data_IF_590333978474
#
_entry.id   IF_590333978474
#
_cell.length_a   1.000
_cell.length_b   1.000
_cell.length_c   1.000
_cell.angle_alpha   90.00
_cell.angle_beta   90.00
_cell.angle_gamma   90.00
#
_symmetry.space_group_name_H-M   'P 1'
#
loop_
_entity.id
_entity.type
_entity.pdbx_description
1 polymer ?
#
# COMPACT_ATOMS: atom_id res chain seq x y z
N UNK A 1 -6.28 -15.29 -10.98
CA UNK A 1 -5.87 -14.85 -9.87
C UNK A 1 -4.53 -14.06 -10.18
N UNK A 2 -4.66 -12.88 -8.83
CA UNK A 2 -3.75 -11.76 -9.63
C UNK A 2 -2.58 -12.01 -8.92
N UNK A 3 -1.07 -11.74 -9.43
CA UNK A 3 0.15 -12.06 -9.58
C UNK A 3 0.48 -11.06 -8.03
N UNK A 4 1.63 -11.59 -7.13
CA UNK A 4 1.62 -11.24 -5.54
C UNK A 4 2.28 -9.82 -6.23
N UNK A 5 2.12 -8.39 -5.40
CA UNK A 5 2.75 -7.45 -5.66
C UNK A 5 4.12 -7.14 -5.20
N UNK A 6 4.87 -6.83 -5.92
CA UNK A 6 6.63 -6.40 -5.22
C UNK A 6 6.33 -5.03 -4.44
N UNK A 7 6.38 -4.77 -3.60
CA UNK A 7 6.28 -3.71 -2.88
C UNK A 7 7.47 -2.41 -2.87
N UNK A 8 7.70 -1.65 -3.28
CA UNK A 8 9.22 -1.13 -3.25
C UNK A 8 8.59 0.17 -2.29
N UNK A 9 9.55 0.30 -1.47
CA UNK A 9 9.37 1.50 -0.28
C UNK A 9 10.81 2.59 -0.36
N UNK A 10 10.12 3.81 -0.13
CA UNK A 10 11.09 4.69 -0.35
C UNK A 10 10.58 5.97 0.55
N UNK A 11 11.39 6.58 1.23
CA UNK A 11 11.04 7.57 1.76
C UNK A 11 11.31 9.11 1.31
N UNK A 12 10.12 9.89 1.50
CA UNK A 12 10.23 11.13 0.92
C UNK A 12 10.25 11.90 1.84
N UNK A 13 10.80 12.94 2.70
CA UNK A 13 10.57 13.06 3.94
C UNK A 13 9.63 13.00 4.80
N UNK A 14 8.71 13.47 5.27
CA UNK A 14 7.86 12.40 6.32
C UNK A 14 6.85 11.52 6.15
N UNK A 15 7.05 10.91 5.05
CA UNK A 15 6.17 10.11 3.63
C UNK A 15 6.79 8.74 3.76
N UNK A 16 6.11 7.55 3.46
CA UNK A 16 6.32 7.03 2.92
C UNK A 16 5.98 5.93 1.63
N UNK A 17 6.45 6.79 0.64
CA UNK A 17 5.89 6.07 -0.47
C UNK A 17 6.71 4.88 -0.92
N UNK A 18 4.79 4.16 -1.26
CA UNK A 18 4.81 2.63 -1.13
C UNK A 18 4.35 2.72 -2.58
N UNK A 19 5.16 2.29 -3.88
CA UNK A 19 4.77 1.31 -5.13
C UNK A 19 4.65 0.48 -5.61
N UNK A 20 3.80 -0.54 -6.01
CA UNK A 20 3.80 -1.68 -7.42
C UNK A 20 3.25 -1.60 -7.99
N UNK A 21 3.54 -2.56 -9.62
CA UNK A 21 2.77 -2.94 -10.94
C UNK A 21 1.57 -3.35 -10.12
N UNK A 22 0.06 -3.10 -10.43
CA UNK A 22 -1.01 -3.07 -10.54
C UNK A 22 -1.83 -4.08 -11.93
N UNK A 23 -2.26 -4.92 -11.65
CA UNK A 23 -3.22 -5.59 -12.80
C UNK A 23 -4.84 -4.89 -12.54
N UNK A 24 -5.29 -4.73 -13.82
CA UNK A 24 -6.53 -3.97 -14.13
C UNK A 24 -7.32 -4.92 -14.01
N UNK A 25 -8.85 -4.28 -13.22
CA UNK A 25 -9.93 -5.40 -12.93
C UNK A 25 -9.55 -5.51 -11.43
N UNK A 26 -8.75 -5.23 -10.72
CA UNK A 26 -8.42 -5.44 -9.36
C UNK A 26 -8.68 -4.64 -8.12
N UNK A 27 -8.97 -4.59 -7.07
CA UNK A 27 -9.13 -3.40 -6.28
C UNK A 27 -7.42 -3.78 -4.96
N UNK A 28 -7.14 -2.61 -5.16
CA UNK A 28 -5.42 -2.90 -4.17
C UNK A 28 -5.78 -2.02 -2.48
N UNK A 29 -5.59 -3.05 -1.77
CA UNK A 29 -5.88 -1.76 0.07
C UNK A 29 -4.86 -1.98 0.16
N UNK A 30 -3.69 -0.83 0.56
CA UNK A 30 -2.54 -1.17 1.44
C UNK A 30 -2.91 -0.89 3.34
N UNK A 31 -3.02 -1.91 3.64
CA UNK A 31 -2.73 -2.24 5.19
C UNK A 31 -1.54 -1.99 6.20
N UNK A 32 -1.66 -1.48 6.90
CA UNK A 32 -0.29 -1.26 8.03
C UNK A 32 -1.13 -2.13 9.69
N UNK A 33 0.60 -2.29 10.27
CA UNK A 33 0.31 -2.40 11.52
C UNK A 33 1.48 -2.15 12.46
N UNK A 34 1.24 -1.87 13.76
CA UNK A 34 2.40 -1.43 14.35
C UNK A 34 3.45 -2.77 14.85
N UNK A 35 3.30 -3.86 14.43
CA UNK A 35 3.94 -5.04 14.82
C UNK A 35 3.98 -6.02 13.35
N UNK A 36 4.49 -6.53 13.58
CA UNK A 36 4.35 -7.92 12.30
C UNK A 36 3.25 -8.94 13.38
N UNK A 37 2.00 -8.69 12.51
CA UNK A 37 0.95 -9.73 13.58
C UNK A 37 0.59 -10.14 12.55
N UNK A 38 -0.94 -10.94 12.49
CA UNK A 38 -1.96 -11.28 12.48
C UNK A 38 -3.15 -10.01 11.85
N UNK A 39 -2.81 -9.07 12.57
CA UNK A 39 -4.38 -7.76 12.46
C UNK A 39 -3.62 -6.70 11.80
N UNK A 40 -3.94 -6.47 10.91
CA UNK A 40 -3.71 -5.28 9.42
C UNK A 40 -4.85 -4.66 10.03
N UNK A 41 -4.85 -3.34 9.62
CA UNK A 41 -5.75 -2.81 9.59
C UNK A 41 -5.91 -1.25 8.19
N UNK A 42 -6.39 -1.35 6.88
CA UNK A 42 -6.48 0.01 5.77
C UNK A 42 -5.88 0.86 6.52
N UNK A 43 -4.67 1.34 5.74
CA UNK A 43 -3.91 2.53 5.60
C UNK A 43 -4.98 4.11 5.52
N UNK A 44 -5.34 4.87 6.93
CA UNK A 44 -5.56 5.59 7.01
C UNK A 44 -4.77 7.10 6.13
N UNK A 45 -5.46 8.06 5.62
CA UNK A 45 -4.37 9.31 4.74
C UNK A 45 -3.32 8.87 3.92
N UNK A 46 -3.74 8.24 3.28
CA UNK A 46 -2.75 7.69 2.07
C UNK A 46 -2.92 8.80 1.17
N UNK A 47 -2.43 9.16 0.09
CA UNK A 47 -2.80 9.86 -0.97
C UNK A 47 -1.30 9.10 -2.48
N UNK A 48 -2.66 8.69 -3.58
CA UNK A 48 -4.02 8.72 -3.50
C UNK A 48 -5.26 7.94 -2.62
N UNK A 49 -5.90 8.65 -2.52
CA UNK A 49 -6.92 7.58 -1.66
C UNK A 49 -6.73 6.22 -1.74
N UNK A 50 -7.09 5.46 -0.32
CA UNK A 50 -7.09 4.18 -0.20
C UNK A 50 -8.74 3.78 -0.10
N UNK A 51 -8.76 2.33 -0.65
CA UNK A 51 -7.96 1.66 -1.79
C UNK A 51 -7.83 2.14 -3.03
N UNK A 52 -7.03 1.68 -4.02
CA UNK A 52 -7.11 2.01 -5.67
C UNK A 52 -7.34 1.11 -6.63
N UNK A 53 -8.14 1.04 -7.64
CA UNK A 53 -8.57 0.77 -8.00
C UNK A 53 -7.13 0.30 -9.32
N UNK A 54 -6.61 -1.13 -9.51
CA UNK A 54 -5.37 -1.06 -10.48
C UNK A 54 -6.12 -0.95 -12.49
N UNK A 55 -5.00 -0.90 -13.11
CA UNK A 55 -5.22 -0.38 -14.20
C UNK A 55 -4.24 -1.04 -14.97
N UNK A 56 -3.42 -1.56 -14.66
CA UNK A 56 -2.08 -2.11 -14.96
C UNK A 56 -0.83 -1.61 -15.18
N UNK A 57 -1.05 -0.44 -14.83
CA UNK A 57 0.09 0.65 -14.43
C UNK A 57 0.39 0.17 -12.84
N UNK A 58 1.85 0.81 -12.39
CA UNK A 58 2.20 1.40 -11.11
C UNK A 58 1.16 1.76 -10.58
N UNK A 59 0.84 1.36 -9.17
CA UNK A 59 0.18 2.46 -7.64
C UNK A 59 1.25 2.84 -7.10
N UNK A 60 1.01 4.24 -6.35
CA UNK A 60 1.57 4.92 -5.44
C UNK A 60 0.64 5.13 -4.33
N UNK A 61 0.94 4.55 -2.82
CA UNK A 61 0.25 4.57 -2.05
C UNK A 61 1.74 5.98 -1.22
N UNK A 62 1.25 7.35 -1.39
CA UNK A 62 2.46 8.41 0.20
C UNK A 62 1.37 7.95 1.72
N UNK A 63 2.16 7.62 2.39
CA UNK A 63 1.31 7.01 3.38
C UNK A 63 2.56 8.56 4.34
N UNK A 64 1.98 9.19 5.50
CA UNK A 64 2.56 9.98 6.46
C UNK A 64 3.35 9.10 7.55
N UNK A 65 4.52 9.34 7.87
CA UNK A 65 4.97 8.02 8.54
C UNK A 65 5.52 8.91 9.87
N UNK A 66 4.70 8.65 11.05
CA UNK A 66 5.01 8.88 12.24
C UNK A 66 5.72 7.86 13.54
N UNK A 67 5.74 6.75 13.00
CA UNK A 67 6.44 5.93 13.95
C UNK A 67 6.65 4.65 12.70
N UNK A 68 7.55 3.93 13.68
CA UNK A 68 7.80 2.60 13.19
C UNK A 68 6.16 1.49 12.68
N UNK A 69 6.41 1.44 11.58
CA UNK A 69 5.24 0.44 10.46
C UNK A 69 5.45 -0.73 9.70
N UNK A 70 4.37 -1.76 9.60
CA UNK A 70 4.71 -2.64 8.86
C UNK A 70 3.50 -2.18 7.91
N UNK A 71 3.82 -2.97 6.39
CA UNK A 71 2.98 -2.48 5.36
C UNK A 71 2.39 -3.48 4.06
N UNK A 72 1.62 -4.12 4.01
CA UNK A 72 1.14 -4.96 2.67
C UNK A 72 -0.09 -4.89 2.13
N UNK A 73 0.21 -5.13 1.05
CA UNK A 73 -1.21 -5.09 0.17
C UNK A 73 -2.01 -5.99 -0.37
N UNK A 74 -3.11 -5.56 0.23
CA UNK A 74 -4.57 -6.87 -0.22
C UNK A 74 -4.89 -6.18 -1.75
N UNK A 75 -5.17 -7.63 -2.47
CA UNK A 75 -5.79 -7.55 -3.74
C UNK A 75 -7.42 -8.60 -3.71
N UNK A 76 -8.02 -7.90 -4.36
CA UNK A 76 -9.15 -8.37 -4.19
C UNK A 76 -10.06 -8.01 -5.64
#
# INVERSE_FOLDING_TARGET
MPKEPVLTIALDGASAKISFNSEAGYTYTLESAATLTDVWTPVSGAAPSNPQMGTGDSLLFAVPVESTRFFRVKVQ
#
